data_IF_241977683775
#
_entry.id   IF_241977683775
#
_cell.length_a   1.000
_cell.length_b   1.000
_cell.length_c   1.000
_cell.angle_alpha   90.00
_cell.angle_beta   90.00
_cell.angle_gamma   90.00
#
_symmetry.space_group_name_H-M   'P 1'
#
loop_
_entity.id
_entity.type
_entity.pdbx_description
1 polymer ?
#
# COMPACT_ATOMS: atom_id res chain seq x y z
N UNK A 1 -41.33 -39.77 -65.69
CA UNK A 1 -41.62 -38.47 -64.20
C UNK A 1 -41.65 -39.40 -63.28
N UNK A 2 -40.65 -39.46 -62.54
CA UNK A 2 -40.52 -40.30 -60.90
C UNK A 2 -40.59 -39.32 -60.16
N UNK A 3 -41.48 -38.92 -59.21
CA UNK A 3 -41.84 -38.30 -58.17
C UNK A 3 -41.29 -38.79 -56.77
N UNK A 4 -40.25 -38.03 -56.37
CA UNK A 4 -39.23 -38.63 -54.93
C UNK A 4 -39.93 -37.59 -54.01
N UNK A 5 -40.64 -38.36 -53.07
CA UNK A 5 -41.36 -37.90 -51.68
C UNK A 5 -40.05 -37.90 -50.95
N UNK A 6 -39.83 -36.79 -50.09
CA UNK A 6 -38.97 -36.53 -49.08
C UNK A 6 -39.85 -36.84 -47.83
N UNK A 7 -39.65 -37.61 -47.17
CA UNK A 7 -39.94 -37.62 -45.48
C UNK A 7 -39.57 -36.87 -44.57
N UNK A 8 -39.99 -35.69 -44.17
CA UNK A 8 -39.26 -35.16 -43.17
C UNK A 8 -39.27 -35.26 -42.18
N UNK A 9 -38.89 -35.99 -40.91
CA UNK A 9 -38.52 -36.32 -39.82
C UNK A 9 -38.27 -35.77 -39.12
N UNK A 10 -38.95 -35.00 -38.15
CA UNK A 10 -38.66 -34.22 -37.26
C UNK A 10 -38.31 -34.73 -35.95
N UNK A 11 -37.10 -34.58 -35.57
CA UNK A 11 -36.67 -35.25 -34.91
C UNK A 11 -36.84 -33.95 -33.25
N UNK A 12 -37.96 -34.35 -32.20
CA UNK A 12 -38.10 -33.71 -30.87
C UNK A 12 -37.00 -33.48 -30.67
N UNK A 13 -35.65 -33.64 -30.01
CA UNK A 13 -34.87 -32.66 -29.14
C UNK A 13 -35.97 -32.64 -27.75
N UNK A 14 -36.04 -33.27 -27.07
CA UNK A 14 -37.07 -33.07 -25.55
C UNK A 14 -35.21 -32.77 -24.67
N UNK A 15 -35.85 -31.50 -24.34
CA UNK A 15 -34.89 -30.65 -23.26
C UNK A 15 -34.85 -31.17 -22.31
N UNK A 16 -34.18 -31.67 -21.50
CA UNK A 16 -34.80 -31.90 -20.36
C UNK A 16 -34.21 -30.56 -19.55
N UNK A 17 -35.74 -30.99 -18.91
CA UNK A 17 -35.63 -29.57 -17.83
C UNK A 17 -34.91 -30.03 -16.80
N UNK A 18 -34.13 -29.47 -16.44
CA UNK A 18 -33.17 -29.87 -15.24
C UNK A 18 -34.17 -29.57 -13.75
N UNK A 19 -34.66 -30.65 -12.73
CA UNK A 19 -35.21 -30.41 -11.55
C UNK A 19 -34.72 -29.25 -10.66
N UNK A 20 -35.28 -28.14 -10.96
CA UNK A 20 -34.76 -26.95 -9.80
C UNK A 20 -35.36 -27.27 -8.58
N UNK A 21 -36.09 -28.11 -8.48
CA UNK A 21 -36.89 -27.51 -6.94
C UNK A 21 -37.20 -29.27 -6.43
N UNK A 22 -36.97 -29.68 -5.07
CA UNK A 22 -37.21 -30.81 -4.52
C UNK A 22 -38.35 -30.40 -3.34
N UNK A 23 -39.76 -31.14 -3.33
CA UNK A 23 -40.43 -31.28 -2.34
C UNK A 23 -39.97 -31.97 -1.48
N UNK A 24 -40.07 -31.19 -0.04
CA UNK A 24 -40.09 -31.42 1.28
C UNK A 24 -40.47 -33.08 1.35
N UNK A 25 -41.38 -33.15 1.63
CA UNK A 25 -42.24 -34.35 1.99
C UNK A 25 -41.86 -35.41 0.78
N UNK A 26 -41.21 -35.19 -0.15
CA UNK A 26 -40.63 -36.26 -0.66
C UNK A 26 -39.39 -36.96 -0.15
N UNK A 27 -38.62 -35.97 1.07
CA UNK A 27 -37.73 -36.29 1.51
C UNK A 27 -37.80 -37.19 2.65
N UNK A 28 -38.92 -37.90 3.15
CA UNK A 28 -39.56 -38.72 4.31
C UNK A 28 -38.34 -38.61 5.75
N UNK A 29 -37.83 -39.09 6.40
CA UNK A 29 -37.39 -38.59 7.46
C UNK A 29 -35.65 -38.58 8.08
N UNK A 30 -35.31 -37.40 6.64
CA UNK A 30 -34.30 -37.03 6.58
C UNK A 30 -34.65 -35.48 7.91
N UNK A 31 -33.14 -35.38 8.41
CA UNK A 31 -33.46 -34.05 9.63
C UNK A 31 -33.02 -33.11 9.05
N UNK A 32 -33.89 -32.16 8.26
CA UNK A 32 -33.66 -30.88 8.27
C UNK A 32 -33.54 -30.02 9.08
N UNK A 33 -32.46 -28.80 9.03
CA UNK A 33 -32.24 -27.90 9.69
C UNK A 33 -31.83 -26.75 9.06
N UNK A 34 -32.14 -25.57 9.04
CA UNK A 34 -31.87 -24.47 7.70
C UNK A 34 -31.41 -23.07 8.98
N UNK A 35 -30.39 -22.16 7.90
CA UNK A 35 -29.61 -20.99 8.62
C UNK A 35 -30.17 -20.26 7.47
N UNK A 36 -30.44 -18.79 8.56
CA UNK A 36 -30.99 -17.69 7.57
C UNK A 36 -29.21 -16.83 7.08
N UNK A 37 -29.08 -17.06 5.78
CA UNK A 37 -27.98 -16.29 5.03
C UNK A 37 -28.03 -14.60 6.00
N UNK A 38 -27.05 -15.00 6.30
CA UNK A 38 -26.84 -13.36 7.11
C UNK A 38 -26.15 -12.54 6.55
N UNK A 39 -26.23 -11.02 6.41
CA UNK A 39 -25.40 -10.07 5.43
C UNK A 39 -23.82 -9.98 6.35
N UNK A 40 -23.14 -9.95 5.64
CA UNK A 40 -21.28 -9.43 5.97
C UNK A 40 -21.68 -8.24 4.83
N UNK A 41 -20.77 -7.58 5.58
CA UNK A 41 -20.17 -6.10 4.37
C UNK A 41 -19.00 -5.98 4.45
N UNK A 42 -18.19 -7.36 4.72
CA UNK A 42 -16.68 -6.69 3.96
C UNK A 42 -16.57 -8.51 3.58
N UNK A 43 -15.95 -8.53 2.90
CA UNK A 43 -15.43 -10.12 2.57
C UNK A 43 -13.69 -10.01 2.96
N UNK A 44 -13.09 -10.47 3.62
CA UNK A 44 -11.48 -10.94 3.80
C UNK A 44 -11.00 -11.85 2.61
N UNK A 45 -10.12 -11.88 1.81
CA UNK A 45 -9.63 -12.26 0.55
C UNK A 45 -7.97 -12.62 0.84
N UNK A 46 -7.32 -13.63 1.32
CA UNK A 46 -5.69 -13.41 0.44
C UNK A 46 -5.20 -12.79 -0.53
N UNK A 47 -4.67 -11.58 -0.63
CA UNK A 47 -4.11 -10.71 -1.48
C UNK A 47 -2.83 -11.26 -2.64
N UNK A 48 -1.84 -10.90 -1.57
CA UNK A 48 -0.51 -11.42 -1.85
C UNK A 48 0.30 -11.57 -1.10
N UNK A 49 1.67 -11.21 -1.08
CA UNK A 49 3.34 -11.08 -0.87
C UNK A 49 2.66 -9.19 -0.83
N UNK A 50 2.91 -8.63 0.52
CA UNK A 50 2.96 -7.52 0.31
C UNK A 50 4.44 -7.08 1.11
N UNK A 51 5.19 -5.94 0.44
CA UNK A 51 6.77 -5.52 0.77
C UNK A 51 6.31 -4.22 1.47
N UNK A 52 7.38 -3.95 2.55
CA UNK A 52 7.34 -2.80 3.19
C UNK A 52 8.23 -1.78 2.84
N UNK A 53 8.02 -0.52 2.57
CA UNK A 53 8.37 -0.15 1.37
C UNK A 53 8.21 1.44 1.88
N UNK A 54 9.39 2.60 1.87
CA UNK A 54 9.11 3.75 1.39
C UNK A 54 7.45 4.15 0.56
N UNK A 55 6.76 5.31 1.07
CA UNK A 55 5.65 5.84 0.55
C UNK A 55 6.85 6.50 -0.86
N UNK A 56 6.67 6.46 -1.53
CA UNK A 56 7.27 7.07 -3.04
C UNK A 56 7.20 8.40 -2.67
N UNK A 57 8.15 9.05 -3.29
CA UNK A 57 8.67 10.99 -2.82
C UNK A 57 8.89 11.19 -1.30
N UNK A 58 8.88 9.96 -0.40
CA UNK A 58 9.08 10.35 1.37
C UNK A 58 10.57 10.00 1.26
N UNK A 59 11.43 9.65 0.47
CA UNK A 59 13.13 9.57 0.99
C UNK A 59 13.68 11.11 0.81
N UNK A 60 14.25 11.81 1.87
CA UNK A 60 14.90 12.57 2.03
C UNK A 60 16.22 12.39 1.66
N UNK A 61 17.01 12.65 0.14
CA UNK A 61 18.28 12.55 -0.21
C UNK A 61 19.66 13.51 0.72
N UNK A 62 20.42 12.79 1.00
CA UNK A 62 21.42 13.68 1.56
C UNK A 62 22.51 13.81 0.49
N UNK A 63 22.39 15.23 0.44
CA UNK A 63 23.31 15.37 -0.85
C UNK A 63 24.45 16.47 -0.58
N UNK A 64 25.73 16.50 -0.80
CA UNK A 64 26.78 17.32 -0.58
C UNK A 64 27.01 18.22 -1.48
N UNK A 65 27.19 19.41 -1.55
CA UNK A 65 28.24 20.00 -2.44
C UNK A 65 29.70 20.12 -2.99
N UNK A 66 30.11 18.91 -2.26
CA UNK A 66 31.46 18.50 -2.99
C UNK A 66 31.18 16.92 -3.60
N UNK A 67 32.84 16.29 -3.88
CA UNK A 67 32.86 15.12 -4.04
C UNK A 67 34.46 14.65 -2.99
N UNK A 68 33.64 14.24 -1.50
CA UNK A 68 34.71 13.37 -1.10
C UNK A 68 35.57 12.31 -2.01
N UNK A 69 36.87 12.63 -1.58
CA UNK A 69 38.02 11.38 -1.93
C UNK A 69 37.22 10.48 -1.15
N UNK A 70 37.09 10.34 0.41
CA UNK A 70 36.63 8.83 0.99
C UNK A 70 35.29 8.93 1.48
N UNK A 71 34.18 7.82 1.47
CA UNK A 71 33.27 8.19 2.40
C UNK A 71 33.30 6.83 3.33
N UNK A 72 33.21 7.28 4.71
CA UNK A 72 33.53 5.67 5.13
C UNK A 72 32.10 5.51 6.29
N UNK A 73 31.52 4.70 6.12
CA UNK A 73 29.37 4.88 6.68
C UNK A 73 29.96 4.03 7.93
N UNK A 74 29.60 4.74 9.15
CA UNK A 74 30.02 4.70 10.45
C UNK A 74 28.13 4.19 10.90
N UNK A 75 27.39 3.74 10.36
CA UNK A 75 25.90 2.77 10.72
C UNK A 75 25.88 1.79 9.44
N UNK A 76 25.20 1.00 9.77
CA UNK A 76 24.77 0.05 9.05
C UNK A 76 23.79 0.03 8.19
N UNK A 77 24.01 0.01 6.80
CA UNK A 77 22.56 -0.28 5.66
C UNK A 77 21.04 -0.23 6.12
N UNK A 78 20.36 0.62 5.55
CA UNK A 78 19.33 0.49 6.26
C UNK A 78 18.81 0.35 8.10
N UNK A 79 19.69 0.71 8.98
CA UNK A 79 20.02 0.98 10.63
C UNK A 79 18.82 2.12 10.79
N UNK A 80 18.26 1.84 12.20
CA UNK A 80 17.84 3.27 12.67
C UNK A 80 18.48 3.98 12.78
N UNK A 81 18.61 5.52 12.47
CA UNK A 81 19.24 6.24 13.33
C UNK A 81 18.42 7.67 13.91
N UNK A 82 19.03 8.17 14.81
CA UNK A 82 18.65 9.44 15.68
C UNK A 82 18.99 10.77 14.93
N UNK A 83 18.47 11.63 14.93
CA UNK A 83 18.83 13.13 14.56
C UNK A 83 20.25 13.18 15.25
N UNK A 84 20.76 13.97 14.56
CA UNK A 84 22.49 14.25 15.28
C UNK A 84 23.40 13.21 15.10
N UNK A 85 22.65 11.79 14.83
CA UNK A 85 23.74 11.11 14.84
C UNK A 85 25.08 10.74 13.54
N UNK A 86 25.90 10.68 14.11
CA UNK A 86 27.03 10.80 12.83
C UNK A 86 26.65 9.18 11.67
N UNK A 87 26.35 9.62 10.73
CA UNK A 87 26.39 8.67 9.70
C UNK A 87 27.37 8.22 8.80
N UNK A 88 28.21 8.92 8.36
CA UNK A 88 29.76 8.66 7.75
C UNK A 88 30.86 10.05 8.14
N UNK A 89 31.20 9.44 7.81
CA UNK A 89 32.94 9.92 7.77
C UNK A 89 33.28 10.31 6.77
N UNK A 90 33.32 11.33 6.00
CA UNK A 90 33.79 12.21 4.79
C UNK A 90 35.05 12.65 4.73
N UNK A 91 36.29 11.93 3.54
CA UNK A 91 37.66 12.51 3.84
C UNK A 91 38.55 13.21 2.70
N UNK A 92 39.10 13.95 2.59
CA UNK A 92 39.61 14.67 1.50
C UNK A 92 39.83 16.01 1.01
N UNK A 93 40.55 16.98 0.43
CA UNK A 93 41.07 18.07 0.43
C UNK A 93 39.76 18.77 -0.35
N UNK A 94 38.64 18.18 -0.73
CA UNK A 94 37.59 18.84 -0.85
C UNK A 94 36.30 19.44 0.31
N UNK A 95 36.51 18.01 1.50
CA UNK A 95 35.88 18.22 2.85
C UNK A 95 37.04 19.45 3.27
N UNK A 96 37.86 19.95 2.84
CA UNK A 96 38.65 21.26 3.63
C UNK A 96 38.49 22.28 2.74
N UNK A 97 38.16 22.40 1.30
CA UNK A 97 37.93 23.57 0.62
C UNK A 97 36.47 24.31 0.75
N UNK A 98 35.48 22.92 1.23
CA UNK A 98 33.60 22.95 1.90
C UNK A 98 33.99 23.85 3.56
N UNK A 99 34.93 23.16 4.42
CA UNK A 99 35.42 24.13 5.61
C UNK A 99 35.47 24.95 5.84
N UNK A 100 36.40 25.32 4.90
CA UNK A 100 36.70 26.68 4.87
C UNK A 100 36.29 27.82 4.40
N UNK A 101 35.12 27.46 2.98
CA UNK A 101 34.66 28.42 1.87
C UNK A 101 33.69 28.35 3.28
N UNK A 102 32.88 27.63 4.00
CA UNK A 102 31.95 27.86 4.66
C UNK A 102 32.05 28.99 5.69
N UNK A 103 33.46 28.38 6.77
CA UNK A 103 33.85 29.37 7.26
C UNK A 103 34.20 30.91 6.96
N UNK A 104 34.33 30.85 5.42
CA UNK A 104 34.77 32.28 5.24
C UNK A 104 33.59 33.46 4.73
N UNK A 105 32.69 32.29 4.38
CA UNK A 105 31.18 33.12 3.92
C UNK A 105 30.29 33.50 5.32
N UNK A 106 30.39 32.74 6.20
CA UNK A 106 29.72 32.77 7.61
C UNK A 106 30.73 34.01 8.28
N UNK A 107 31.71 34.18 8.39
CA UNK A 107 31.92 35.21 8.92
C UNK A 107 31.60 36.39 7.27
N UNK A 108 32.07 36.48 6.78
CA UNK A 108 31.11 37.46 5.49
C UNK A 108 29.87 38.06 6.02
N UNK A 109 29.10 36.77 5.79
CA UNK A 109 27.74 37.13 6.36
C UNK A 109 27.53 37.86 7.54
N UNK A 110 28.08 37.48 8.56
CA UNK A 110 28.09 38.30 10.07
C UNK A 110 28.37 39.89 9.73
N UNK A 111 29.80 39.83 8.88
CA UNK A 111 30.43 41.42 8.99
C UNK A 111 29.26 42.40 7.88
N UNK A 112 29.11 41.59 7.01
CA UNK A 112 27.81 42.47 5.63
C UNK A 112 26.49 43.31 7.09
N UNK A 113 26.08 41.75 7.39
CA UNK A 113 24.79 42.19 8.37
C UNK A 113 24.77 43.10 9.21
N UNK A 114 25.97 43.11 10.33
CA UNK A 114 26.36 44.12 11.04
C UNK A 114 26.32 45.39 10.49
N UNK A 115 26.94 45.40 9.15
CA UNK A 115 26.98 47.02 8.18
C UNK A 115 25.98 47.45 8.00
N UNK A 116 25.07 46.37 7.64
CA UNK A 116 23.63 46.49 7.03
C UNK A 116 22.70 46.80 8.20
N UNK A 117 23.02 46.37 9.11
CA UNK A 117 21.63 46.70 10.42
C UNK A 117 22.72 48.29 11.00
N UNK A 118 23.61 48.51 11.53
CA UNK A 118 24.16 50.17 11.55
C UNK A 118 23.78 50.64 10.86
N UNK A 119 23.51 50.83 9.56
CA UNK A 119 23.48 51.53 8.29
C UNK A 119 22.14 51.93 7.99
N UNK A 120 21.29 50.93 8.56
CA UNK A 120 19.74 51.13 8.13
C UNK A 120 18.87 52.27 8.48
N UNK A 121 18.91 52.48 10.26
CA UNK A 121 18.46 54.02 10.72
C UNK A 121 19.14 55.09 10.34
N UNK A 122 20.30 55.02 9.56
CA UNK A 122 21.18 56.34 9.38
C UNK A 122 20.49 56.58 8.17
N UNK A 123 20.00 55.74 6.96
CA UNK A 123 19.30 55.78 5.60
C UNK A 123 18.31 55.87 6.21
N UNK A 124 16.99 55.40 6.85
CA UNK A 124 16.14 56.01 7.36
C UNK A 124 15.61 57.76 7.98
N UNK A 125 16.76 57.96 8.47
CA UNK A 125 16.71 59.25 9.14
C UNK A 125 17.56 60.21 7.59
N UNK A 126 17.67 59.95 6.72
CA UNK A 126 18.43 60.26 5.69
C UNK A 126 19.61 60.98 5.55
N UNK A 127 20.81 60.53 6.61
CA UNK A 127 21.75 60.86 7.16
C UNK A 127 23.29 60.13 5.94
N UNK A 128 22.36 59.13 5.66
CA UNK A 128 23.49 58.54 4.54
C UNK A 128 22.49 58.75 2.93
N UNK A 129 23.55 58.19 1.73
CA UNK A 129 23.23 58.68 0.51
C UNK A 129 22.23 57.37 -0.33
N UNK A 130 21.06 57.12 -1.02
CA UNK A 130 20.27 56.35 -1.49
C UNK A 130 21.53 55.49 -2.08
N UNK A 131 22.80 55.87 -2.77
CA UNK A 131 23.46 55.10 -3.45
C UNK A 131 25.07 54.54 -2.69
N UNK A 132 24.98 54.88 -1.05
CA UNK A 132 25.72 54.41 -0.08
C UNK A 132 24.82 52.92 0.47
N UNK A 133 23.42 53.39 1.01
CA UNK A 133 22.50 52.48 1.32
C UNK A 133 22.41 51.09 0.34
N UNK A 134 22.27 51.28 -0.88
CA UNK A 134 22.21 50.59 -2.35
C UNK A 134 23.31 49.72 -2.09
N UNK A 135 24.80 49.81 -2.11
CA UNK A 135 25.87 49.37 -1.75
C UNK A 135 26.07 48.40 -0.71
N UNK A 136 25.56 49.22 0.50
CA UNK A 136 25.36 48.35 1.99
C UNK A 136 24.22 46.78 1.43
N UNK A 137 23.41 47.48 1.22
CA UNK A 137 22.17 46.37 1.02
C UNK A 137 22.62 45.30 0.27
N UNK A 138 22.83 45.53 -0.88
CA UNK A 138 23.69 44.79 -1.83
C UNK A 138 24.92 43.55 -1.47
N UNK A 139 25.86 44.35 -1.01
CA UNK A 139 26.90 43.37 -0.29
C UNK A 139 26.08 42.65 0.86
N UNK A 140 25.33 42.69 1.83
CA UNK A 140 24.37 42.16 2.87
C UNK A 140 23.52 40.77 1.94
N UNK A 141 23.13 41.34 0.77
CA UNK A 141 22.14 40.20 0.34
C UNK A 141 23.21 39.43 -0.49
N UNK A 142 24.50 39.56 -1.04
CA UNK A 142 25.03 39.01 -1.94
C UNK A 142 25.97 37.88 -0.71
N UNK A 143 26.42 38.21 0.08
CA UNK A 143 27.02 37.82 1.27
C UNK A 143 26.01 36.23 1.96
N UNK A 144 24.69 37.03 2.37
CA UNK A 144 23.67 36.59 2.60
C UNK A 144 23.01 34.82 1.58
N UNK A 145 23.13 35.41 0.15
CA UNK A 145 22.72 34.38 -0.84
C UNK A 145 23.93 33.34 -1.19
N UNK A 146 25.28 33.97 -1.01
CA UNK A 146 26.73 33.12 -0.79
C UNK A 146 26.55 32.40 0.32
N UNK A 147 25.90 32.65 1.49
CA UNK A 147 25.99 31.50 2.36
C UNK A 147 25.25 31.01 2.79
N UNK A 148 23.67 30.92 2.36
CA UNK A 148 22.38 29.96 1.82
C UNK A 148 22.63 28.95 0.77
N UNK A 149 23.49 29.14 0.18
CA UNK A 149 23.96 28.14 -0.86
C UNK A 149 24.81 26.84 -0.10
N UNK A 150 25.24 27.28 0.81
CA UNK A 150 26.11 26.21 1.50
C UNK A 150 25.57 26.03 3.42
N UNK A 151 24.60 26.84 3.40
CA UNK A 151 23.45 26.23 4.89
C UNK A 151 23.27 24.71 5.01
N UNK A 152 22.00 24.63 3.79
CA UNK A 152 21.40 23.54 3.67
C UNK A 152 22.16 22.21 4.26
N UNK A 153 23.36 22.18 3.34
CA UNK A 153 24.54 21.09 3.86
C UNK A 153 25.23 21.10 5.56
N UNK A 154 25.53 22.46 5.94
CA UNK A 154 26.26 22.44 7.21
C UNK A 154 25.48 22.29 8.10
N UNK A 155 23.82 22.26 7.71
CA UNK A 155 23.20 21.67 8.72
C UNK A 155 23.41 20.04 9.26
N UNK A 156 23.94 19.23 8.28
CA UNK A 156 24.26 18.18 8.47
C UNK A 156 25.98 17.71 8.27
N UNK A 157 26.65 18.53 8.54
CA UNK A 157 27.91 18.25 8.60
C UNK A 157 28.55 19.03 9.56
N UNK A 158 29.85 18.07 10.48
CA UNK A 158 29.90 18.52 11.20
C UNK A 158 31.69 18.32 11.34
N UNK A 159 32.32 19.36 11.15
CA UNK A 159 33.99 19.46 10.87
C UNK A 159 34.74 19.05 12.14
N UNK A 160 35.66 18.31 11.92
CA UNK A 160 36.66 17.28 12.31
C UNK A 160 37.64 18.70 12.99
N UNK A 161 38.85 18.25 14.28
CA UNK A 161 39.93 18.81 14.51
C UNK A 161 40.97 19.29 13.02
N UNK A 162 40.62 17.49 12.61
CA UNK A 162 41.43 17.89 11.28
C UNK A 162 40.71 18.21 10.16
N UNK A 163 41.05 19.31 9.46
CA UNK A 163 40.06 20.18 8.10
C UNK A 163 39.86 19.39 7.53
N UNK A 164 40.74 18.14 6.90
CA UNK A 164 40.16 17.59 5.74
C UNK A 164 40.05 16.14 6.48
N UNK A 165 38.67 16.36 7.40
CA UNK A 165 38.05 15.53 8.04
C UNK A 165 36.40 15.79 8.39
N UNK A 166 35.32 15.07 7.80
CA UNK A 166 34.28 15.42 8.57
C UNK A 166 32.92 14.75 8.82
N UNK A 167 32.24 14.99 9.32
CA UNK A 167 30.94 13.86 9.32
C UNK A 167 29.36 14.36 8.66
N UNK A 168 29.14 13.52 7.89
CA UNK A 168 27.62 13.93 7.72
C UNK A 168 26.68 13.13 9.17
N UNK A 169 25.97 14.06 9.58
CA UNK A 169 25.04 13.92 10.62
C UNK A 169 23.58 13.59 9.99
N UNK A 170 22.30 13.07 10.79
CA UNK A 170 21.49 12.64 10.56
C UNK A 170 20.60 13.96 10.50
N UNK A 171 20.16 14.91 10.27
CA UNK A 171 18.59 15.85 10.39
C UNK A 171 17.66 15.58 10.45
N UNK A 172 17.63 14.36 10.54
CA UNK A 172 15.67 13.68 11.17
C UNK A 172 16.26 12.38 11.63
N UNK A 173 15.00 11.84 12.62
CA UNK A 173 15.03 10.21 12.85
C UNK A 173 14.44 9.67 11.73
N UNK A 174 15.12 8.22 11.33
CA UNK A 174 14.46 7.48 10.21
C UNK A 174 15.54 6.42 10.33
N UNK A 175 15.26 5.98 9.04
CA UNK A 175 16.46 4.53 8.53
C UNK A 175 17.28 5.23 7.52
N UNK A 176 18.68 5.16 7.48
CA UNK A 176 19.46 5.74 6.64
C UNK A 176 19.66 4.38 5.81
N UNK A 177 19.87 4.78 4.71
CA UNK A 177 20.21 4.39 3.65
C UNK A 177 21.66 4.39 2.85
N UNK A 178 22.31 3.78 2.45
CA UNK A 178 23.42 4.28 1.56
C UNK A 178 23.23 4.63 0.38
N UNK A 179 24.20 5.29 -0.13
CA UNK A 179 23.99 5.86 -1.77
C UNK A 179 24.79 4.72 -2.39
N UNK A 180 23.91 4.15 -3.51
CA UNK A 180 24.82 3.57 -4.76
C UNK A 180 25.26 3.66 -5.83
N UNK A 181 26.12 5.21 -5.31
CA UNK A 181 27.27 5.67 -6.35
C UNK A 181 26.36 6.80 -7.45
N UNK A 182 25.18 6.80 -7.05
CA UNK A 182 25.10 8.39 -8.26
C UNK A 182 25.42 8.96 -8.02
N UNK A 183 25.95 9.71 -8.65
CA UNK A 183 26.67 11.61 -8.75
C UNK A 183 25.62 11.86 -9.65
N UNK A 184 24.85 12.91 -9.50
CA UNK A 184 24.64 13.95 -10.33
C UNK A 184 25.55 15.01 -10.73
N UNK A 185 25.43 15.87 -11.96
CA UNK A 185 26.51 16.60 -12.29
C UNK A 185 27.02 17.98 -11.29
N UNK A 186 26.54 18.13 -10.33
CA UNK A 186 26.79 19.33 -9.19
C UNK A 186 26.76 18.78 -8.13
N UNK A 187 26.59 17.47 -7.38
CA UNK A 187 26.49 17.18 -6.46
C UNK A 187 26.29 16.07 -6.20
N UNK A 188 27.46 15.18 -4.96
CA UNK A 188 27.32 14.33 -4.92
C UNK A 188 26.66 13.05 -3.64
N UNK A 189 25.69 12.48 -4.25
CA UNK A 189 24.43 11.84 -3.36
C UNK A 189 25.55 10.71 -2.44
N UNK A 190 25.01 11.23 -0.77
CA UNK A 190 25.82 10.78 0.89
C UNK A 190 24.93 9.31 0.95
N UNK A 191 23.89 9.65 0.69
CA UNK A 191 22.74 8.39 1.24
C UNK A 191 20.87 9.20 1.11
N UNK A 192 20.38 7.99 2.08
CA UNK A 192 19.07 8.95 2.12
C UNK A 192 18.30 8.59 3.49
N UNK A 193 17.63 9.32 4.00
CA UNK A 193 16.63 8.74 5.24
C UNK A 193 15.47 8.66 4.84
N UNK A 194 14.88 7.72 5.57
CA UNK A 194 13.69 7.36 5.14
C UNK A 194 12.90 7.11 6.96
N UNK A 195 11.50 8.39 6.73
CA UNK A 195 11.15 8.28 8.07
C UNK A 195 10.40 7.39 8.39
N UNK A 196 10.15 6.93 9.60
CA UNK A 196 9.48 5.79 10.07
C UNK A 196 7.84 6.22 9.60
N UNK A 197 7.40 7.35 9.62
CA UNK A 197 5.79 7.34 9.56
C UNK A 197 5.64 7.38 7.57
N UNK A 198 6.94 7.03 7.27
CA UNK A 198 6.93 6.91 5.57
C UNK A 198 6.68 5.72 5.46
N UNK A 199 6.79 4.48 6.25
CA UNK A 199 6.59 3.37 5.76
C UNK A 199 5.48 2.73 5.65
N UNK A 200 5.07 1.85 4.30
CA UNK A 200 4.36 1.48 3.92
C UNK A 200 4.31 0.37 3.84
N UNK A 201 3.10 -0.92 3.64
CA UNK A 201 3.16 -1.89 2.93
C UNK A 201 2.68 -1.52 1.53
N UNK A 202 3.00 -1.95 0.82
CA UNK A 202 2.85 -2.28 -0.74
C UNK A 202 2.60 -3.64 -1.51
N UNK A 203 1.51 -3.66 -1.52
CA UNK A 203 1.21 -4.93 -2.29
C UNK A 203 -0.01 -4.60 -3.70
N UNK A 204 0.31 -6.16 -4.27
CA UNK A 204 -0.75 -5.93 -5.88
C UNK A 204 -2.06 -6.66 -5.32
N UNK A 205 -3.29 -6.11 -6.22
CA UNK A 205 -4.32 -6.73 -6.13
C UNK A 205 -4.66 -6.37 -7.70
N UNK A 206 -5.66 -7.05 -7.89
CA UNK A 206 -6.56 -7.02 -8.91
C UNK A 206 -7.18 -5.42 -9.41
N UNK A 207 -6.86 -4.96 -10.98
CA UNK A 207 -7.46 -4.00 -10.67
C UNK A 207 -8.85 -3.49 -10.63
N UNK A 208 -9.42 -4.36 -10.73
CA UNK A 208 -11.23 -4.51 -10.58
C UNK A 208 -11.58 -4.45 -9.09
N UNK A 209 -10.69 -5.03 -8.45
CA UNK A 209 -10.94 -5.28 -7.14
C UNK A 209 -10.05 -4.06 -6.15
N UNK A 210 -9.35 -3.25 -6.75
CA UNK A 210 -8.78 -2.20 -6.13
C UNK A 210 -9.22 -0.81 -5.28
N UNK A 211 -10.51 -0.72 -5.87
CA UNK A 211 -11.31 0.50 -5.81
C UNK A 211 -12.54 -0.32 -4.20
N UNK A 212 -12.37 -1.41 -4.04
CA UNK A 212 -12.94 -1.82 -3.23
C UNK A 212 -12.50 -2.72 -1.51
N UNK A 213 -10.76 -2.47 -1.58
CA UNK A 213 -10.34 -2.97 -0.47
C UNK A 213 -10.33 -1.78 0.33
N UNK A 214 -10.23 -1.76 1.30
CA UNK A 214 -10.26 -0.85 2.80
C UNK A 214 -9.23 -1.06 3.76
N UNK A 215 -8.67 -2.46 4.00
CA UNK A 215 -7.97 -2.75 4.93
C UNK A 215 -6.97 -4.02 4.63
N UNK A 216 -5.94 -3.81 4.81
CA UNK A 216 -4.68 -5.19 4.77
C UNK A 216 -4.61 -5.47 6.05
N UNK A 217 -4.50 -6.39 5.97
CA UNK A 217 -4.18 -7.10 7.31
C UNK A 217 -3.05 -8.44 7.01
N UNK A 218 -1.89 -8.33 8.15
CA UNK A 218 -0.74 -9.17 8.10
C UNK A 218 -1.22 -9.67 9.50
N UNK A 219 0.03 -10.91 10.00
CA UNK A 219 -0.47 -11.54 10.85
C UNK A 219 -0.11 -10.77 12.08
N UNK A 220 0.42 -9.65 12.32
CA UNK A 220 0.66 -8.73 13.29
C UNK A 220 -0.18 -7.50 13.16
N UNK A 221 -0.76 -6.84 12.48
CA UNK A 221 -1.33 -5.98 12.43
C UNK A 221 -2.87 -5.93 11.22
N UNK A 222 -3.29 -5.17 11.62
CA UNK A 222 -4.19 -4.29 11.01
C UNK A 222 -3.63 -3.11 9.93
N UNK A 223 -4.54 -2.44 9.02
CA UNK A 223 -3.77 -1.21 8.30
C UNK A 223 -4.59 -0.98 7.32
N UNK A 224 -5.69 0.40 7.79
CA UNK A 224 -6.36 0.88 6.42
C UNK A 224 -5.38 1.16 4.61
N UNK A 225 -5.81 0.76 3.55
CA UNK A 225 -5.75 1.05 2.38
C UNK A 225 -5.21 2.72 2.27
N UNK A 226 -4.60 3.74 1.81
CA UNK A 226 -4.22 4.77 1.87
C UNK A 226 -4.42 5.65 0.28
N UNK A 227 -3.92 4.36 -0.46
CA UNK A 227 -3.99 5.19 -2.00
C UNK A 227 -3.56 3.48 -2.46
N UNK A 228 -4.58 3.62 -3.97
CA UNK A 228 -4.39 2.76 -4.89
C UNK A 228 -3.66 3.72 -6.25
N UNK A 229 -2.97 3.23 -6.45
CA UNK A 229 -1.82 3.37 -7.74
C UNK A 229 -2.49 3.54 -9.07
N UNK A 230 -2.55 4.83 -10.42
CA UNK A 230 -3.41 4.59 -11.31
C UNK A 230 -2.74 3.84 -12.42
N UNK A 231 -1.64 3.15 -12.54
CA UNK A 231 -0.83 2.29 -13.20
C UNK A 231 -1.21 1.01 -12.86
N UNK A 232 -1.84 0.39 -13.89
CA UNK A 232 -2.41 -1.34 -14.41
C UNK A 232 -0.99 -1.82 -14.83
N UNK A 233 -0.62 -2.79 -14.40
CA UNK A 233 0.56 -3.62 -14.95
C UNK A 233 0.24 -4.75 -15.10
N UNK A 234 -0.30 -5.23 -16.12
CA UNK A 234 -1.12 -6.74 -17.06
C UNK A 234 -2.62 -6.41 -15.99
N UNK A 235 -2.95 -7.07 -15.54
CA UNK A 235 -4.62 -6.58 -14.52
C UNK A 235 -4.17 -6.70 -13.15
N UNK A 236 -2.94 -6.20 -12.85
CA UNK A 236 -2.70 -5.87 -11.13
C UNK A 236 -2.19 -4.07 -10.81
N UNK A 237 -3.04 -3.94 -10.31
CA UNK A 237 -2.27 -2.10 -9.42
C UNK A 237 -1.69 -2.47 -8.75
N UNK A 238 -1.26 -1.30 -7.77
CA UNK A 238 -0.10 -1.28 -6.57
C UNK A 238 -1.19 -0.71 -5.59
N UNK A 239 -1.25 -1.13 -4.58
CA UNK A 239 -2.10 -0.82 -3.03
C UNK A 239 -1.03 -0.54 -2.05
N UNK A 240 -1.48 0.71 -1.44
CA UNK A 240 -0.42 1.30 -0.27
C UNK A 240 -1.65 1.59 0.71
N UNK A 241 -0.49 1.15 1.80
CA UNK A 241 -1.20 1.42 3.28
C UNK A 241 -1.47 2.89 3.84
N UNK A 242 -1.92 2.70 4.41
CA UNK A 242 -1.35 4.73 5.66
C UNK A 242 -0.22 3.74 6.38
N UNK A 243 0.24 4.88 7.17
CA UNK A 243 1.62 4.87 7.77
C UNK A 243 1.38 3.54 8.35
N UNK A 244 3.11 2.59 8.68
CA UNK A 244 2.55 1.29 9.55
C UNK A 244 2.52 2.12 11.48
N UNK A 245 1.50 1.80 11.94
CA UNK A 245 2.37 1.38 13.54
C UNK A 245 3.11 1.15 14.47
N UNK A 246 4.07 1.23 15.05
CA UNK A 246 5.00 0.67 15.46
C UNK A 246 4.55 -1.02 15.93
N UNK A 247 3.12 -0.85 16.10
CA UNK A 247 2.65 -2.41 16.99
C UNK A 247 3.03 -3.70 15.62
N UNK A 248 2.80 -3.01 14.98
CA UNK A 248 3.43 -4.27 13.67
C UNK A 248 4.51 -4.77 13.33
N UNK A 249 5.73 -4.25 14.23
CA UNK A 249 6.94 -4.82 14.05
C UNK A 249 7.39 -5.30 12.77
N UNK A 250 7.03 -4.58 11.56
CA UNK A 250 7.63 -4.97 10.06
C UNK A 250 8.41 -3.76 9.62
N UNK A 251 9.76 -4.56 9.37
CA UNK A 251 11.54 -3.99 9.03
C UNK A 251 11.02 -3.49 7.49
N UNK A 252 11.75 -2.00 7.18
CA UNK A 252 11.64 -1.35 5.78
C UNK A 252 12.62 -2.97 4.79
N UNK A 253 11.88 -3.65 3.58
CA UNK A 253 11.96 -4.59 2.91
C UNK A 253 11.66 -5.56 3.48
N UNK A 254 10.87 -5.50 4.48
CA UNK A 254 10.68 -7.32 4.67
C UNK A 254 9.01 -6.96 3.76
N UNK A 255 8.99 -9.19 3.41
CA UNK A 255 7.83 -9.34 2.59
C UNK A 255 7.26 -9.87 3.69
N UNK A 256 6.00 -10.02 3.67
CA UNK A 256 4.55 -9.97 5.12
C UNK A 256 3.48 -10.60 4.16
N UNK A 257 2.94 -11.66 4.33
CA UNK A 257 1.62 -12.44 3.81
C UNK A 257 0.44 -11.36 3.98
N UNK A 258 -0.26 -10.69 3.21
CA UNK A 258 -0.68 -9.89 3.54
C UNK A 258 -3.03 -10.30 2.97
N UNK A 259 -3.58 -10.41 3.84
CA UNK A 259 -5.19 -10.08 3.71
C UNK A 259 -5.84 -9.11 3.60
N UNK A 260 -6.75 -8.68 2.16
CA UNK A 260 -7.20 -8.05 2.60
C UNK A 260 -8.71 -7.86 2.29
N UNK A 261 -9.39 -6.77 3.52
CA UNK A 261 -10.76 -6.68 3.34
C UNK A 261 -11.32 -5.70 2.47
N UNK A 262 -12.38 -6.39 1.47
CA UNK A 262 -12.97 -5.88 0.93
C UNK A 262 -14.29 -5.55 1.16
N UNK A 263 -14.92 -4.45 0.95
CA UNK A 263 -16.23 -3.77 0.85
C UNK A 263 -16.99 -4.32 -0.10
N UNK A 264 -17.71 -5.88 -0.08
CA UNK A 264 -18.75 -6.17 -0.70
C UNK A 264 -19.45 -6.79 0.07
N UNK A 265 -21.03 -6.58 -0.47
CA UNK A 265 -21.71 -7.20 0.29
C UNK A 265 -22.47 -8.48 -0.27
N UNK A 266 -22.13 -9.35 0.96
CA UNK A 266 -22.53 -10.54 0.68
C UNK A 266 -23.14 -11.02 1.67
N UNK A 267 -23.36 -12.47 1.94
CA UNK A 267 -24.13 -13.13 3.11
C UNK A 267 -23.05 -14.37 3.24
N UNK A 268 -23.31 -14.55 4.67
CA UNK A 268 -22.96 -15.51 5.15
C UNK A 268 -23.64 -16.65 5.16
N UNK A 269 -23.35 -18.28 5.17
CA UNK A 269 -24.03 -19.43 4.97
C UNK A 269 -22.38 -20.45 5.57
N UNK A 270 -23.38 -21.30 5.87
CA UNK A 270 -22.54 -22.57 6.33
C UNK A 270 -21.72 -23.31 5.17
N UNK A 271 -20.42 -23.75 5.30
CA UNK A 271 -19.87 -24.49 4.14
C UNK A 271 -20.83 -25.34 4.01
N UNK A 272 -20.74 -26.04 4.74
CA UNK A 272 -21.56 -27.23 4.45
C UNK A 272 -23.50 -27.05 3.48
N UNK A 273 -23.79 -26.39 3.54
CA UNK A 273 -25.17 -25.67 2.69
C UNK A 273 -24.81 -25.54 1.23
N UNK A 274 -23.62 -25.48 0.77
CA UNK A 274 -22.97 -24.86 -0.42
C UNK A 274 -22.95 -26.95 -1.19
N UNK A 275 -23.33 -26.56 -2.75
CA UNK A 275 -23.34 -28.29 -3.12
C UNK A 275 -22.73 -27.72 -4.35
N UNK A 276 -22.40 -28.54 -5.52
CA UNK A 276 -22.46 -28.50 -6.78
C UNK A 276 -23.10 -29.04 -7.80
N UNK A 277 -23.72 -28.56 -9.01
CA UNK A 277 -24.87 -29.04 -9.69
C UNK A 277 -24.42 -28.03 -10.90
N UNK A 278 -23.69 -29.43 -12.21
CA UNK A 278 -23.84 -28.62 -13.46
C UNK A 278 -22.25 -27.87 -13.44
N UNK A 279 -21.45 -28.06 -12.65
CA UNK A 279 -20.40 -27.43 -12.46
C UNK A 279 -20.78 -26.16 -11.59
N UNK A 280 -21.73 -25.78 -11.05
CA UNK A 280 -21.74 -24.23 -10.80
C UNK A 280 -22.29 -24.49 -9.06
N UNK A 281 -21.73 -23.80 -8.38
CA UNK A 281 -21.94 -23.30 -6.49
C UNK A 281 -23.16 -22.93 -6.54
N UNK A 282 -24.10 -23.78 -5.83
CA UNK A 282 -25.90 -23.96 -5.40
C UNK A 282 -25.79 -23.95 -3.90
N UNK A 283 -27.22 -23.14 -3.47
CA UNK A 283 -27.60 -23.82 -2.17
C UNK A 283 -29.34 -23.99 -2.02
N UNK A 284 -29.39 -24.92 -1.54
CA UNK A 284 -31.21 -24.91 -1.53
C UNK A 284 -31.94 -23.75 -0.25
N UNK A 285 -32.44 -23.19 -0.83
CA UNK A 285 -33.72 -22.29 -0.32
C UNK A 285 -34.98 -22.66 0.27
N UNK A 286 -35.69 -22.75 1.41
CA UNK A 286 -36.91 -23.38 1.65
C UNK A 286 -37.99 -21.93 1.05
N UNK A 287 -38.75 -22.17 0.41
CA UNK A 287 -40.35 -21.64 -0.14
C UNK A 287 -41.26 -22.57 0.07
N UNK A 288 -41.72 -22.23 1.25
CA UNK A 288 -43.18 -23.52 1.55
C UNK A 288 -42.60 -24.91 1.62
N UNK A 289 -43.27 -25.51 1.83
CA UNK A 289 -43.05 -27.13 1.19
C UNK A 289 -41.97 -27.82 0.37
N UNK A 290 -41.34 -26.64 -0.83
CA UNK A 290 -40.17 -27.33 -1.44
C UNK A 290 -38.78 -26.66 -1.15
N UNK A 291 -38.03 -27.10 -1.43
CA UNK A 291 -35.99 -26.75 -1.50
C UNK A 291 -36.33 -26.02 -3.33
N UNK A 292 -36.10 -24.97 -3.35
CA UNK A 292 -35.53 -24.42 -4.45
C UNK A 292 -33.51 -24.58 -4.49
N UNK A 293 -33.08 -25.18 -5.93
CA UNK A 293 -32.08 -24.51 -6.36
C UNK A 293 -31.60 -23.59 -6.45
N UNK A 294 -30.79 -22.77 -5.70
CA UNK A 294 -30.53 -21.19 -6.26
C UNK A 294 -29.11 -21.36 -5.86
N UNK A 295 -28.73 -21.11 -7.68
CA UNK A 295 -27.35 -20.85 -8.33
C UNK A 295 -26.06 -19.43 -7.24
N UNK A 296 -25.39 -19.72 -7.18
CA UNK A 296 -24.80 -18.84 -6.15
C UNK A 296 -23.18 -18.58 -6.67
N UNK A 297 -22.60 -17.70 -6.05
CA UNK A 297 -21.19 -17.07 -6.39
C UNK A 297 -20.29 -17.14 -4.98
N UNK A 298 -19.32 -18.04 -4.35
CA UNK A 298 -18.50 -17.93 -3.81
C UNK A 298 -17.59 -16.83 -3.49
N UNK A 299 -17.70 -15.50 -2.90
CA UNK A 299 -16.41 -14.44 -3.09
C UNK A 299 -15.92 -14.60 -1.81
N UNK A 300 -15.85 -15.07 -0.60
CA UNK A 300 -14.72 -15.07 -0.06
C UNK A 300 -14.85 -16.64 1.03
N UNK A 301 -14.38 -16.58 2.25
CA UNK A 301 -14.72 -17.74 3.64
C UNK A 301 -14.94 -16.59 4.84
N UNK A 302 -15.57 -17.05 6.06
CA UNK A 302 -15.56 -16.45 7.12
C UNK A 302 -15.26 -17.72 7.91
N UNK A 303 -13.62 -17.84 8.49
CA UNK A 303 -13.97 -19.12 9.23
C UNK A 303 -13.13 -20.22 8.84
N UNK A 304 -13.35 -21.13 9.45
CA UNK A 304 -13.20 -22.84 8.80
C UNK A 304 -14.45 -23.18 8.18
N UNK A 305 -16.00 -22.46 8.88
CA UNK A 305 -17.33 -23.17 8.64
C UNK A 305 -18.24 -22.59 8.13
N UNK A 306 -17.76 -21.46 7.45
CA UNK A 306 -18.86 -20.80 6.95
C UNK A 306 -18.33 -19.57 6.04
N UNK A 307 -19.32 -19.82 4.28
CA UNK A 307 -18.84 -18.59 2.95
C UNK A 307 -19.09 -18.00 3.03
N UNK A 308 -18.66 -17.26 2.31
CA UNK A 308 -19.27 -15.68 2.02
C UNK A 308 -19.59 -16.03 0.37
N UNK A 309 -20.90 -15.55 0.33
CA UNK A 309 -21.86 -16.05 -1.45
C UNK A 309 -22.21 -14.09 -1.04
N UNK A 310 -21.80 -14.15 -2.49
CA UNK A 310 -22.28 -12.65 -3.36
C UNK A 310 -24.26 -12.80 -2.93
N UNK A 311 -24.32 -11.47 -2.28
CA UNK A 311 -25.79 -11.45 -1.81
C UNK A 311 -26.56 -10.74 -3.14
N UNK A 312 -27.66 -12.03 -3.29
CA UNK A 312 -28.55 -11.47 -4.46
C UNK A 312 -30.26 -11.61 -3.28
N UNK A 313 -30.97 -10.72 -4.15
CA UNK A 313 -32.54 -10.74 -3.39
C UNK A 313 -32.81 -11.97 -2.98
N UNK A 314 -32.91 -12.98 -3.86
CA UNK A 314 -33.40 -14.54 -3.87
C UNK A 314 -32.65 -15.04 -2.41
N UNK A 315 -31.65 -14.74 -1.70
CA UNK A 315 -30.94 -15.43 -0.73
C UNK A 315 -30.70 -14.52 0.53
N UNK A 316 -30.80 -12.92 0.16
CA UNK A 316 -31.08 -12.28 1.26
C UNK A 316 -32.52 -12.75 2.49
N UNK A 317 -31.81 -13.15 3.57
CA UNK A 317 -32.72 -13.34 4.54
C UNK A 317 -33.17 -14.83 4.31
N UNK A 318 -32.93 -15.20 3.68
CA UNK A 318 -33.93 -16.59 3.38
C UNK A 318 -33.05 -17.95 4.14
N UNK A 319 -34.35 -18.83 4.60
CA UNK A 319 -33.58 -20.13 5.43
C UNK A 319 -32.83 -20.76 3.94
N UNK A 320 -31.87 -21.37 4.10
CA UNK A 320 -30.80 -21.66 3.81
C UNK A 320 -30.89 -23.55 4.10
N UNK A 321 -31.17 -24.16 3.59
CA UNK A 321 -30.84 -25.72 4.02
C UNK A 321 -29.38 -26.30 4.96
N UNK A 322 -28.97 -26.21 6.28
CA UNK A 322 -27.91 -26.42 6.56
C UNK A 322 -27.54 -27.78 7.28
N UNK A 323 -28.38 -29.10 6.85
CA UNK A 323 -28.04 -30.57 6.95
C UNK A 323 -28.83 -31.20 5.94
N UNK A 324 -28.19 -32.81 5.94
CA UNK A 324 -28.62 -33.06 4.94
C UNK A 324 -28.50 -32.93 3.27
N UNK A 325 -27.94 -31.66 2.91
CA UNK A 325 -27.34 -31.24 1.74
C UNK A 325 -27.49 -32.40 0.86
N UNK A 326 -26.23 -33.35 0.70
CA UNK A 326 -26.02 -34.46 0.32
C UNK A 326 -27.21 -35.06 -0.18
N UNK A 327 -27.71 -35.42 0.76
CA UNK A 327 -28.90 -36.18 0.49
C UNK A 327 -29.99 -36.02 -0.15
N UNK A 328 -30.42 -34.38 0.13
CA UNK A 328 -31.19 -33.88 -1.20
C UNK A 328 -30.46 -33.41 -2.11
N UNK A 329 -29.41 -33.50 -2.42
CA UNK A 329 -29.06 -33.19 -3.91
C UNK A 329 -29.05 -34.56 -4.16
N UNK A 330 -28.68 -36.06 -3.68
CA UNK A 330 -29.04 -37.47 -4.28
C UNK A 330 -30.48 -37.48 -4.73
N UNK A 331 -31.74 -36.59 -4.14
CA UNK A 331 -32.61 -37.53 -4.61
C UNK A 331 -33.00 -36.39 -6.02
N UNK A 332 -32.52 -34.94 -5.69
CA UNK A 332 -32.73 -33.77 -7.03
C UNK A 332 -32.04 -34.79 -8.08
N UNK A 333 -31.08 -34.94 -8.39
CA UNK A 333 -30.29 -36.24 -9.47
C UNK A 333 -30.79 -37.44 -9.77
N UNK A 334 -31.77 -37.82 -8.90
CA UNK A 334 -32.86 -39.12 -9.32
C UNK A 334 -31.61 -40.14 -8.35
N UNK A 335 -31.03 -40.08 -7.78
CA UNK A 335 -30.31 -41.29 -6.89
C UNK A 335 -31.31 -41.57 -5.59
N UNK A 336 -32.28 -41.05 -5.53
CA UNK A 336 -33.19 -40.78 -4.04
C UNK A 336 -34.28 -42.41 -4.16
N UNK A 337 -34.15 -42.45 -5.57
CA UNK A 337 -35.64 -43.48 -5.77
C UNK A 337 -35.36 -44.88 -6.01
N UNK A 338 -35.30 -45.08 -4.61
CA UNK A 338 -35.14 -46.82 -3.99
C UNK A 338 -36.59 -46.81 -3.29
N UNK A 339 -37.37 -47.74 -3.71
CA UNK A 339 -38.37 -48.49 -3.60
C UNK A 339 -39.35 -48.37 -1.91
#
# INVERSE_FOLDING_TARGET
MKLFTFVFTSLFLLSAIAQTEVPIDSLGKLNLTYVNAAPSQSVQKAVSTGIVAPFPGSQLHLMAPMTPQQVQYLVADGSAVSKGQKLAMLKGSEVHHFTENLKAKTALLHISQKRFNANKPLFESNAISQSTWFSIAQAYYDAKLAWGHLDHFAEMFVSDEDDDIGYLVAPEAGFFLYANGEKDAEATRLGSIISNSSLRIKTMVSADEASQISVLETANCQVQVARTDAIVNEYLTSVWSAPLPKSCNLKLGQRAQVSGHFQLEALKVPAQSVFYLNGQSSVFVRSGNVLNVVPMEVVGQSGSDALLIKATPQLNNQPVLSSSVSAVQGVLIGLGEME
#
